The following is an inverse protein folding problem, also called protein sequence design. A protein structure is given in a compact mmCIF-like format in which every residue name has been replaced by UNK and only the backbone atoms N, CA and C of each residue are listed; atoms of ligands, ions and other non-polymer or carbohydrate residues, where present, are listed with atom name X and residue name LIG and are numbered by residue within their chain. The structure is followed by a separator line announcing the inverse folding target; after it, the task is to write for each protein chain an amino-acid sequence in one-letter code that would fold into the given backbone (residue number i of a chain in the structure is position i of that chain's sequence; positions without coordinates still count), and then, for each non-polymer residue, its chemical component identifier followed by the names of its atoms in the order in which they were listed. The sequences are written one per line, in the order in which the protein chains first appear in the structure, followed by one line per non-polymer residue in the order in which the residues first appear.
data_IF_751539266124
#
_entry.id   IF_751539266124
#
_cell.length_a   1.000
_cell.length_b   1.000
_cell.length_c   1.000
_cell.angle_alpha   90.00
_cell.angle_beta   90.00
_cell.angle_gamma   90.00
#
_symmetry.space_group_name_H-M   'P 1'
#
loop_
_entity.id
_entity.type
_entity.pdbx_description
1 polymer ?
#
# COMPACT_ATOMS: atom_id res chain seq x y z
N UNK A 1 76.67 -19.46 -10.29
CA UNK A 1 76.23 -19.71 -8.33
C UNK A 1 74.79 -18.66 -9.57
N UNK A 2 73.66 -19.73 -9.16
CA UNK A 2 71.87 -19.31 -10.25
C UNK A 2 71.76 -18.36 -9.23
N UNK A 3 71.60 -16.85 -8.92
CA UNK A 3 70.91 -16.16 -8.89
C UNK A 3 68.66 -16.16 -8.39
N UNK A 4 68.49 -16.69 -7.56
CA UNK A 4 67.17 -17.08 -7.14
C UNK A 4 66.35 -15.95 -7.15
N UNK A 5 65.57 -15.25 -8.11
CA UNK A 5 64.31 -14.37 -7.76
C UNK A 5 62.94 -15.08 -6.84
N UNK A 6 62.83 -14.27 -5.74
CA UNK A 6 61.44 -15.11 -5.04
C UNK A 6 60.73 -13.98 -5.09
N UNK A 7 59.22 -14.49 -5.65
CA UNK A 7 58.13 -13.66 -5.85
C UNK A 7 57.16 -13.02 -4.76
N UNK A 8 56.90 -11.45 -5.19
CA UNK A 8 56.00 -10.87 -3.86
C UNK A 8 54.62 -11.88 -4.17
N UNK A 9 54.47 -12.29 -2.83
CA UNK A 9 52.92 -12.59 -2.27
C UNK A 9 51.83 -11.46 -2.50
N UNK A 10 50.77 -11.27 -3.06
CA UNK A 10 49.67 -10.45 -3.26
C UNK A 10 48.36 -10.93 -2.06
N UNK A 11 48.60 -10.08 -1.05
CA UNK A 11 47.30 -10.55 -0.17
C UNK A 11 46.26 -9.56 -0.91
N UNK A 12 45.03 -10.52 -1.14
CA UNK A 12 43.64 -10.72 -1.83
C UNK A 12 43.01 -10.03 -0.53
N UNK A 13 42.92 -8.96 -0.63
CA UNK A 13 41.69 -8.29 0.90
C UNK A 13 40.07 -8.76 0.09
N UNK A 14 39.63 -9.72 0.40
CA UNK A 14 37.98 -9.98 0.31
C UNK A 14 37.39 -8.79 0.98
N UNK A 15 36.46 -8.31 0.47
CA UNK A 15 36.02 -7.13 0.58
C UNK A 15 34.33 -7.88 0.94
N UNK A 16 33.84 -8.28 2.14
CA UNK A 16 32.55 -8.82 2.65
C UNK A 16 31.54 -7.71 2.82
N UNK A 17 30.58 -7.66 1.27
CA UNK A 17 29.50 -6.35 1.12
C UNK A 17 28.54 -6.98 2.30
N UNK A 18 28.43 -5.71 3.52
CA UNK A 18 27.27 -5.68 4.23
C UNK A 18 26.29 -6.15 3.37
N UNK A 19 24.95 -6.60 4.30
CA UNK A 19 23.64 -7.18 3.33
C UNK A 19 23.61 -4.92 3.52
N UNK A 20 22.86 -4.77 2.41
CA UNK A 20 22.13 -3.63 2.62
C UNK A 20 20.94 -3.56 3.70
N UNK A 21 21.67 -2.85 4.90
CA UNK A 21 19.90 -2.29 5.60
C UNK A 21 18.78 -1.88 5.14
N UNK A 22 17.89 -2.67 4.39
CA UNK A 22 16.45 -1.96 3.79
C UNK A 22 15.88 -1.00 4.98
N UNK A 23 14.98 -0.36 4.34
CA UNK A 23 14.44 0.58 4.99
C UNK A 23 13.81 -0.01 6.12
N UNK A 24 14.07 -0.09 7.53
CA UNK A 24 12.79 -0.97 8.87
C UNK A 24 11.90 0.37 8.97
N UNK A 25 11.53 1.15 8.35
CA UNK A 25 10.39 2.30 9.02
C UNK A 25 9.01 1.64 8.76
N UNK A 26 8.53 0.50 9.67
CA UNK A 26 7.46 0.66 9.64
C UNK A 26 6.70 1.59 10.38
N UNK A 27 5.51 1.88 9.72
CA UNK A 27 4.56 3.14 9.74
C UNK A 27 3.20 2.57 9.98
N UNK A 28 2.27 2.67 11.73
CA UNK A 28 1.33 2.78 11.49
C UNK A 28 0.49 3.98 11.85
N UNK A 29 -0.64 4.31 10.52
CA UNK A 29 -1.62 5.12 10.57
C UNK A 29 -3.11 5.12 11.00
N UNK A 30 -3.58 6.19 11.78
CA UNK A 30 -5.20 5.86 12.18
C UNK A 30 -5.77 6.74 11.67
N UNK A 31 -5.31 7.58 10.47
CA UNK A 31 -5.59 8.98 10.12
C UNK A 31 -5.50 8.65 8.36
N UNK A 32 -6.29 8.95 7.08
CA UNK A 32 -5.80 8.94 6.01
C UNK A 32 -4.55 10.26 5.83
N UNK A 33 -5.14 11.51 6.17
CA UNK A 33 -4.19 12.37 5.62
C UNK A 33 -2.69 12.22 5.79
N UNK A 34 -2.31 11.67 7.68
CA UNK A 34 -1.35 11.51 7.72
C UNK A 34 -0.68 10.54 6.85
N UNK A 35 -1.32 9.21 6.73
CA UNK A 35 -1.01 8.13 5.62
C UNK A 35 -0.56 8.20 4.85
N UNK A 36 -1.30 9.43 3.38
CA UNK A 36 -1.14 10.06 2.19
C UNK A 36 0.11 10.67 2.38
N UNK A 37 0.28 11.56 3.09
CA UNK A 37 1.52 12.25 3.42
C UNK A 37 2.86 11.67 3.75
N UNK A 38 2.63 10.51 4.36
CA UNK A 38 4.16 9.95 4.79
C UNK A 38 4.52 8.89 3.80
N UNK A 39 3.59 8.03 3.44
CA UNK A 39 3.97 6.87 2.75
C UNK A 39 4.83 6.26 2.14
N UNK A 40 5.92 7.12 1.53
CA UNK A 40 7.27 6.84 0.87
C UNK A 40 7.96 6.68 2.15
N UNK A 41 7.83 7.21 3.15
CA UNK A 41 9.09 6.92 3.88
C UNK A 41 8.86 5.43 4.87
N UNK A 42 7.99 5.02 4.12
CA UNK A 42 7.69 3.49 5.17
C UNK A 42 7.70 2.08 3.96
N UNK A 43 8.27 1.32 4.68
CA UNK A 43 8.80 -0.31 3.66
C UNK A 43 7.49 -1.46 4.43
N UNK A 44 6.74 -0.86 5.32
CA UNK A 44 5.63 -1.40 5.72
C UNK A 44 4.77 -0.70 6.60
N UNK A 45 3.12 -0.33 5.88
CA UNK A 45 2.54 0.88 6.07
C UNK A 45 1.39 0.28 7.10
N UNK A 46 0.99 -0.03 8.26
CA UNK A 46 -0.08 -0.29 8.45
C UNK A 46 -1.43 0.61 8.73
N UNK A 47 -2.47 0.50 8.28
CA UNK A 47 -3.91 1.09 8.05
C UNK A 47 -4.71 0.84 9.30
N UNK A 48 -4.63 1.48 10.51
CA UNK A 48 -5.21 0.79 11.29
C UNK A 48 -6.98 1.64 11.61
N UNK A 49 -8.05 1.51 11.78
CA UNK A 49 -9.39 2.18 12.19
C UNK A 49 -9.20 3.01 11.23
N UNK A 50 -8.99 3.63 10.06
CA UNK A 50 -8.96 4.71 9.34
C UNK A 50 -10.21 4.84 8.79
N UNK A 51 -11.00 6.35 9.34
CA UNK A 51 -12.22 6.60 8.46
C UNK A 51 -11.42 8.06 7.94
N UNK A 52 -11.52 7.89 6.49
CA UNK A 52 -11.75 8.57 4.97
C UNK A 52 -12.32 9.19 4.77
N UNK A 53 -12.11 10.76 4.82
CA UNK A 53 -13.30 12.12 4.51
C UNK A 53 -13.76 11.77 3.23
N UNK A 54 -14.83 12.37 3.54
CA UNK A 54 -15.99 12.65 2.44
C UNK A 54 -15.16 12.98 1.50
N UNK A 55 -15.42 12.21 0.16
CA UNK A 55 -14.87 13.27 -1.37
C UNK A 55 -13.05 13.33 -1.35
N UNK A 56 -12.72 11.82 -0.52
CA UNK A 56 -11.33 11.99 -0.58
C UNK A 56 -10.57 10.61 -1.08
N UNK A 57 -9.81 10.26 -1.40
CA UNK A 57 -9.76 9.29 -1.84
C UNK A 57 -8.35 8.70 -0.27
N UNK A 58 -8.48 7.49 -0.14
CA UNK A 58 -7.02 7.19 0.22
C UNK A 58 -5.96 6.59 -0.73
N UNK A 59 -5.10 7.56 -0.67
CA UNK A 59 -4.18 7.72 -1.90
C UNK A 59 -2.88 7.04 -1.59
N UNK A 60 -2.73 5.70 -1.98
CA UNK A 60 -1.70 4.80 -1.85
C UNK A 60 -1.21 4.60 -3.11
N UNK A 61 -0.87 5.49 -3.47
CA UNK A 61 -0.36 5.35 -5.06
C UNK A 61 1.19 5.79 -5.43
N UNK A 62 2.02 5.59 -5.78
CA UNK A 62 3.53 5.53 -6.11
C UNK A 62 4.48 5.00 -4.94
N UNK A 63 4.14 3.93 -3.83
CA UNK A 63 4.22 3.50 -3.20
C UNK A 63 6.38 3.09 -3.47
N UNK A 64 6.91 2.66 -2.33
CA UNK A 64 8.15 2.44 -2.98
C UNK A 64 7.98 0.81 -3.36
N UNK A 65 8.72 0.57 -4.31
CA UNK A 65 8.99 -0.79 -4.53
C UNK A 65 9.48 -1.79 -2.90
N UNK A 66 8.98 -2.64 -3.30
CA UNK A 66 8.30 -3.97 -2.25
C UNK A 66 7.90 -3.73 -1.10
N UNK A 67 6.43 -1.90 -0.97
CA UNK A 67 6.40 -1.83 0.18
C UNK A 67 4.94 -2.96 0.78
N UNK A 68 5.12 -3.19 1.63
CA UNK A 68 3.93 -4.06 2.44
C UNK A 68 2.76 -3.14 3.00
N UNK A 69 1.43 -3.64 2.65
CA UNK A 69 0.18 -2.25 3.25
C UNK A 69 -0.45 -3.32 3.95
N UNK A 70 -0.76 -2.98 5.01
CA UNK A 70 -1.71 -3.73 5.95
C UNK A 70 -2.85 -3.23 6.25
N UNK A 71 -4.22 -3.81 6.05
CA UNK A 71 -5.20 -3.14 6.65
C UNK A 71 -5.77 -3.74 7.60
N UNK A 72 -5.88 -2.86 9.15
CA UNK A 72 -6.20 -3.56 10.23
C UNK A 72 -7.29 -2.95 10.81
N UNK A 73 -8.30 -3.70 11.53
CA UNK A 73 -9.27 -2.75 12.55
C UNK A 73 -10.67 -2.37 11.33
N UNK A 74 -11.49 -1.87 11.26
CA UNK A 74 -12.12 -1.19 10.17
C UNK A 74 -12.15 -0.08 9.56
N UNK A 75 -11.55 -0.25 7.87
CA UNK A 75 -11.60 1.04 7.53
C UNK A 75 -13.32 1.41 7.48
N UNK A 76 -13.28 2.69 6.82
CA UNK A 76 -14.86 3.89 6.78
C UNK A 76 -14.28 4.95 5.92
N UNK A 77 -15.30 4.97 4.91
CA UNK A 77 -15.44 6.29 4.14
C UNK A 77 -16.66 7.19 4.19
N UNK A 78 -16.23 8.52 4.31
CA UNK A 78 -17.48 9.56 4.27
C UNK A 78 -18.64 9.67 3.35
N UNK A 79 -19.20 10.14 3.61
CA UNK A 79 -20.61 9.74 2.34
C UNK A 79 -20.61 11.66 1.77
N UNK A 80 -20.60 11.00 -0.27
CA UNK A 80 -20.57 12.20 -0.66
C UNK A 80 -20.75 11.45 -2.01
N UNK A 81 -21.33 11.90 -2.83
CA UNK A 81 -21.97 11.59 -4.42
C UNK A 81 -20.56 12.21 -5.23
N UNK A 82 -19.86 11.01 -5.63
CA UNK A 82 -18.71 11.36 -6.26
C UNK A 82 -18.05 10.67 -6.89
N UNK A 83 -17.60 10.12 -8.04
CA UNK A 83 -16.66 9.25 -9.04
C UNK A 83 -15.72 8.43 -8.16
N UNK A 84 -15.08 8.84 -7.23
CA UNK A 84 -14.23 8.18 -6.39
C UNK A 84 -12.96 8.16 -7.34
N UNK A 85 -11.82 7.58 -6.85
CA UNK A 85 -11.76 6.35 -6.46
C UNK A 85 -12.04 6.08 -4.93
N UNK A 86 -12.42 5.46 -3.93
CA UNK A 86 -12.28 5.23 -2.59
C UNK A 86 -10.94 4.86 -2.00
N UNK A 87 -10.07 3.96 -2.34
CA UNK A 87 -8.74 3.25 -2.62
C UNK A 87 -7.97 3.53 -3.93
N UNK A 88 -7.09 4.36 -3.95
CA UNK A 88 -6.36 3.89 -4.92
C UNK A 88 -5.17 3.53 -4.48
N UNK A 89 -4.27 2.01 -5.29
CA UNK A 89 -2.70 2.02 -5.38
C UNK A 89 -2.10 1.54 -6.84
N UNK A 90 -0.86 2.53 -6.54
CA UNK A 90 -0.23 1.97 -8.07
C UNK A 90 1.49 1.51 -7.19
N UNK A 91 2.00 1.07 -7.63
CA UNK A 91 3.35 0.62 -7.61
C UNK A 91 4.15 -0.81 -7.99
N UNK A 92 5.20 -1.37 -7.40
CA UNK A 92 5.86 -2.24 -7.94
C UNK A 92 6.05 -3.39 -6.89
N UNK A 93 5.97 -4.44 -7.12
CA UNK A 93 6.00 -5.76 -6.02
C UNK A 93 5.64 -5.37 -4.69
N UNK A 94 4.12 -4.83 -4.51
CA UNK A 94 3.81 -4.73 -3.32
C UNK A 94 3.04 -5.62 -2.73
N UNK A 95 3.25 -5.88 -1.29
CA UNK A 95 2.12 -6.82 -0.75
C UNK A 95 1.28 -5.56 -0.17
N UNK A 96 -0.03 -6.22 -0.21
CA UNK A 96 -1.51 -5.72 0.41
C UNK A 96 -2.50 -6.45 0.92
N UNK A 97 -2.31 -6.55 2.68
CA UNK A 97 -3.00 -7.56 2.72
C UNK A 97 -4.26 -7.27 4.08
N UNK A 98 -5.27 -7.49 4.58
CA UNK A 98 -5.52 -7.65 5.47
C UNK A 98 -5.75 -8.23 6.56
N UNK A 99 -5.50 -7.63 7.84
CA UNK A 99 -5.29 -8.56 9.39
C UNK A 99 -6.36 -9.38 9.69
N UNK A 100 -6.01 -10.22 10.27
CA UNK A 100 -6.74 -10.90 11.24
C UNK A 100 -8.18 -9.95 11.74
N UNK A 101 -9.76 -10.50 11.08
CA UNK A 101 -11.19 -9.47 11.76
C UNK A 101 -10.78 -8.42 11.20
N UNK A 102 -10.28 -7.85 10.19
CA UNK A 102 -9.87 -6.77 9.49
C UNK A 102 -11.39 -6.28 8.67
N UNK A 103 -11.84 -5.03 8.36
CA UNK A 103 -12.78 -5.20 7.54
C UNK A 103 -12.30 -3.67 6.87
N UNK A 104 -12.66 -3.73 5.47
CA UNK A 104 -13.43 -2.29 4.49
C UNK A 104 -14.62 -1.85 4.45
N UNK A 105 -15.37 -1.29 5.03
CA UNK A 105 -17.00 -1.19 5.00
C UNK A 105 -17.18 0.13 4.69
N UNK A 106 -18.15 -0.14 3.05
CA UNK A 106 -18.20 1.19 2.25
C UNK A 106 -19.41 1.90 2.80
N UNK A 107 -20.22 0.90 3.41
CA UNK A 107 -21.33 1.18 3.90
C UNK A 107 -22.24 1.57 2.60
N UNK A 108 -22.34 1.17 1.47
CA UNK A 108 -22.84 1.51 -0.07
C UNK A 108 -23.93 1.81 -0.02
N UNK A 109 -25.03 1.33 0.89
CA UNK A 109 -26.44 2.05 1.49
C UNK A 109 -26.55 3.13 1.13
N UNK A 110 -25.96 3.74 1.61
CA UNK A 110 -26.16 5.60 1.55
C UNK A 110 -25.78 5.73 -0.22
N UNK A 111 -25.50 5.18 -0.85
CA UNK A 111 -25.62 5.73 -2.56
C UNK A 111 -26.66 4.41 -3.38
N UNK A 112 -26.99 3.25 -2.47
CA UNK A 112 -27.64 1.96 -3.84
C UNK A 112 -29.38 3.08 -3.73
N UNK A 113 -29.71 2.73 -4.77
CA UNK A 113 -30.78 3.45 -5.42
C UNK A 113 -31.32 2.93 -6.58
N UNK A 114 -31.14 1.68 -6.67
CA UNK A 114 -31.33 0.55 -7.49
C UNK A 114 -31.13 0.81 -8.81
N UNK A 115 -30.01 2.01 -9.04
CA UNK A 115 -29.63 1.97 -10.36
C UNK A 115 -28.42 1.86 -10.75
N UNK A 116 -27.59 1.35 -9.91
CA UNK A 116 -26.19 1.20 -10.21
C UNK A 116 -25.38 2.38 -10.66
N UNK A 117 -24.61 1.86 -11.36
CA UNK A 117 -23.57 3.02 -12.86
C UNK A 117 -24.57 3.91 -13.55
N UNK A 118 -25.48 3.06 -13.51
CA UNK A 118 -26.64 3.56 -15.02
C UNK A 118 -27.43 4.58 -14.77
N UNK A 119 -27.42 5.75 -13.79
CA UNK A 119 -28.22 6.70 -13.14
C UNK A 119 -28.21 6.76 -11.77
N UNK A 120 -28.93 7.73 -11.51
CA UNK A 120 -29.60 7.96 -9.84
C UNK A 120 -28.04 8.72 -8.99
N UNK A 121 -28.07 8.46 -8.23
CA UNK A 121 -26.43 9.21 -7.27
C UNK A 121 -25.45 8.91 -8.12
N UNK A 122 -24.72 9.68 -8.23
CA UNK A 122 -23.24 9.57 -8.83
C UNK A 122 -22.06 8.27 -6.92
N UNK A 123 -22.13 7.79 -7.88
CA UNK A 123 -21.19 6.56 -7.09
C UNK A 123 -19.95 6.26 -7.06
N UNK A 124 -19.63 6.68 -5.92
CA UNK A 124 -17.94 6.66 -5.86
C UNK A 124 -17.25 4.93 -6.31
N UNK A 125 -16.23 4.31 -7.30
CA UNK A 125 -15.99 3.34 -7.27
C UNK A 125 -14.81 3.16 -5.97
N UNK A 126 -14.96 2.00 -5.92
CA UNK A 126 -14.42 1.36 -4.76
C UNK A 126 -12.89 1.54 -4.73
N UNK A 127 -11.91 0.49 -5.51
CA UNK A 127 -10.66 0.58 -5.35
C UNK A 127 -10.22 0.34 -6.52
N UNK A 128 -9.00 0.97 -7.02
CA UNK A 128 -8.26 1.08 -7.93
C UNK A 128 -6.82 0.54 -7.90
N UNK A 129 -6.79 0.00 -8.58
CA UNK A 129 -5.46 -1.27 -8.84
C UNK A 129 -4.77 -0.90 -10.35
N UNK A 130 -4.54 -0.12 -11.11
CA UNK A 130 -4.60 0.16 -12.57
C UNK A 130 -3.08 0.18 -13.36
N UNK A 131 -1.98 0.23 -11.86
CA UNK A 131 -0.68 0.13 -12.11
C UNK A 131 0.25 -0.48 -11.14
N UNK A 132 -0.21 -1.54 -10.64
CA UNK A 132 0.00 -2.71 -10.29
C UNK A 132 1.29 -3.20 -10.37
N UNK A 133 2.34 -3.53 -10.57
CA UNK A 133 3.09 -4.49 -10.88
C UNK A 133 3.55 -5.51 -10.02
N UNK A 134 3.86 -6.77 -10.78
CA UNK A 134 4.61 -7.88 -9.28
C UNK A 134 3.82 -8.08 -8.29
N UNK A 135 2.63 -7.37 -7.99
CA UNK A 135 1.95 -7.00 -6.78
C UNK A 135 0.63 -7.82 -6.31
N UNK A 136 0.63 -8.26 -5.12
CA UNK A 136 -0.46 -9.47 -4.38
C UNK A 136 -1.35 -8.60 -3.88
N UNK A 137 -2.47 -8.55 -3.93
CA UNK A 137 -3.90 -8.45 -2.89
C UNK A 137 -4.08 -9.66 -2.75
N UNK A 138 -4.25 -9.80 -1.38
CA UNK A 138 -4.56 -11.00 -0.69
C UNK A 138 -5.68 -10.69 0.70
N UNK A 139 -6.61 -11.49 1.15
CA UNK A 139 -7.28 -11.56 2.27
C UNK A 139 -7.97 -10.17 2.66
N UNK A 140 -8.33 -9.11 1.75
CA UNK A 140 -9.04 -7.87 1.99
C UNK A 140 -10.51 -8.48 2.03
N UNK A 141 -11.32 -8.33 3.30
CA UNK A 141 -12.64 -8.42 3.42
C UNK A 141 -13.20 -6.76 3.08
N UNK A 142 -13.90 -6.68 2.21
CA UNK A 142 -14.50 -5.55 1.62
C UNK A 142 -16.02 -5.77 1.88
N UNK A 143 -16.78 -5.15 2.47
CA UNK A 143 -17.87 -4.98 3.28
C UNK A 143 -18.94 -3.55 2.13
N UNK A 144 -20.08 -3.87 1.38
CA UNK A 144 -20.84 -2.61 1.02
C UNK A 144 -19.95 -1.58 0.25
N UNK A 145 -19.63 -2.54 -1.18
CA UNK A 145 -19.46 -1.38 -2.15
C UNK A 145 -20.19 -0.01 -2.30
N UNK A 146 -20.05 0.70 -2.55
CA UNK A 146 -21.04 1.60 -3.07
C UNK A 146 -21.75 1.65 -4.64
N UNK A 147 -20.86 0.97 -5.54
CA UNK A 147 -21.45 0.59 -6.99
C UNK A 147 -20.64 -1.04 -7.63
#
# INVERSE_FOLDING_TARGET
MFSSTVLLSGLVASVLAAPALEPRASCTFTDAATAIKNKAGCSTIILNNIAVPAKTTLDLTKLKDGTHVIFQGKTTFGYAEWEGPLISFTGNNLLIEGASGHSIDCEGKRWWDGKGSNGGKTKPKFFSAHSLKNSNIKNLNVLNTPV
#
